data_IF_247958946275
#
_entry.id   IF_247958946275
#
_cell.length_a   1.000
_cell.length_b   1.000
_cell.length_c   1.000
_cell.angle_alpha   90.00
_cell.angle_beta   90.00
_cell.angle_gamma   90.00
#
_symmetry.space_group_name_H-M   'P 1'
#
loop_
_entity.id
_entity.type
_entity.pdbx_description
1 polymer ?
#
# COMPACT_ATOMS: atom_id res chain seq x y z
N UNK A 1 2.54 -5.01 -7.79
CA UNK A 1 1.65 -3.76 -8.59
C UNK A 1 2.52 -3.38 -9.87
N UNK A 2 1.85 -2.43 -10.52
CA UNK A 2 2.54 -2.20 -12.00
C UNK A 2 1.94 -0.79 -12.07
N UNK A 3 2.70 0.19 -12.81
CA UNK A 3 2.56 1.51 -13.32
C UNK A 3 2.74 1.25 -14.64
N UNK A 4 2.05 1.80 -15.79
CA UNK A 4 1.90 1.58 -16.96
C UNK A 4 2.93 -0.01 -17.47
N UNK A 5 4.09 0.19 -17.96
CA UNK A 5 4.70 -0.95 -18.36
C UNK A 5 5.67 -1.75 -17.24
N UNK A 6 6.16 -0.78 -16.29
CA UNK A 6 6.58 -1.01 -14.80
C UNK A 6 5.95 -1.91 -13.63
N UNK A 7 6.33 -3.01 -12.96
CA UNK A 7 5.74 -4.17 -12.13
C UNK A 7 7.12 -4.02 -11.21
N UNK A 8 6.24 -4.25 -10.23
CA UNK A 8 7.56 -4.71 -8.83
C UNK A 8 6.20 -5.51 -7.95
N UNK A 9 7.32 -6.35 -7.42
CA UNK A 9 6.74 -7.59 -6.32
C UNK A 9 7.19 -7.18 -5.15
N UNK A 10 6.75 -7.22 -3.96
CA UNK A 10 7.31 -7.32 -2.44
C UNK A 10 7.03 -8.60 -1.65
N UNK A 11 8.06 -8.71 -1.01
CA UNK A 11 7.26 -9.65 0.39
C UNK A 11 6.68 -8.72 1.52
N UNK A 12 5.89 -9.27 2.39
CA UNK A 12 5.92 -8.57 3.52
C UNK A 12 6.72 -7.75 3.98
N UNK A 13 6.47 -6.65 4.11
CA UNK A 13 7.22 -6.26 5.39
C UNK A 13 6.95 -6.73 6.68
N UNK A 14 5.63 -7.11 7.44
CA UNK A 14 5.19 -7.68 8.49
C UNK A 14 4.30 -9.02 8.36
N UNK A 15 4.34 -10.10 8.69
CA UNK A 15 3.54 -10.90 8.33
C UNK A 15 4.00 -11.98 9.29
N UNK A 16 2.45 -13.03 9.71
CA UNK A 16 2.50 -13.69 11.11
C UNK A 16 1.73 -15.29 10.54
N UNK A 17 2.38 -15.56 8.98
CA UNK A 17 1.62 -17.17 9.02
C UNK A 17 -0.02 -16.78 9.09
N UNK A 18 -0.88 -16.01 8.48
CA UNK A 18 -2.54 -15.51 8.48
C UNK A 18 -2.50 -14.94 9.83
N UNK A 19 -2.17 -15.37 11.14
CA UNK A 19 -1.91 -14.67 12.58
C UNK A 19 -2.18 -13.20 12.29
N UNK A 20 -2.90 -12.35 13.56
CA UNK A 20 -3.16 -11.24 13.89
C UNK A 20 -1.34 -11.11 14.28
N UNK A 21 -1.02 -9.65 13.83
CA UNK A 21 0.43 -9.18 14.17
C UNK A 21 -0.14 -8.36 15.42
N UNK A 22 0.56 -8.66 16.49
CA UNK A 22 0.42 -7.82 18.06
C UNK A 22 0.24 -6.38 17.57
N UNK A 23 -0.40 -5.98 17.87
CA UNK A 23 -0.67 -4.51 17.90
C UNK A 23 0.61 -2.79 18.12
N UNK A 24 1.42 -3.50 19.02
CA UNK A 24 2.21 -2.87 19.09
C UNK A 24 3.30 -2.83 18.41
N UNK A 25 3.13 -3.83 17.48
CA UNK A 25 4.09 -3.96 16.44
C UNK A 25 3.57 -3.54 14.98
N UNK A 26 2.25 -3.25 15.29
CA UNK A 26 1.73 -2.31 13.40
C UNK A 26 2.21 -1.43 13.29
N UNK A 27 2.94 -0.33 14.43
CA UNK A 27 3.31 0.95 13.82
C UNK A 27 4.63 0.91 13.54
N UNK A 28 5.28 0.12 13.89
CA UNK A 28 7.06 -0.24 13.57
C UNK A 28 6.67 -1.17 12.25
N UNK A 29 5.97 -1.81 12.03
CA UNK A 29 5.70 -2.11 10.79
C UNK A 29 5.75 -1.32 9.67
N UNK A 30 4.20 -0.57 9.90
CA UNK A 30 3.97 0.63 8.63
C UNK A 30 4.71 1.60 8.76
N UNK A 31 6.10 1.70 9.31
CA UNK A 31 7.13 2.83 9.42
C UNK A 31 8.34 2.29 8.73
N UNK A 32 8.19 0.44 8.52
CA UNK A 32 9.44 0.07 7.93
C UNK A 32 9.72 0.17 6.58
N UNK A 33 11.25 0.74 6.08
CA UNK A 33 11.72 1.51 5.05
C UNK A 33 11.13 0.47 4.07
N UNK A 34 10.88 0.86 2.77
CA UNK A 34 10.05 0.39 1.75
C UNK A 34 11.81 -0.23 1.13
N UNK A 35 11.56 -1.65 0.89
CA UNK A 35 12.20 -2.27 -0.06
C UNK A 35 12.56 -2.27 -1.63
N UNK A 36 11.00 -1.69 -1.78
CA UNK A 36 10.90 -1.45 -3.58
C UNK A 36 10.54 0.11 -3.54
N UNK A 37 11.01 0.39 -3.96
CA UNK A 37 11.00 1.68 -5.11
C UNK A 37 10.25 2.03 -6.26
N UNK A 38 9.14 2.58 -6.47
CA UNK A 38 8.26 2.58 -8.27
C UNK A 38 8.20 4.38 -8.58
N UNK A 39 8.62 4.48 -9.58
CA UNK A 39 8.47 6.04 -9.87
C UNK A 39 7.00 6.11 -10.48
N UNK A 40 5.82 6.90 -10.39
CA UNK A 40 4.97 7.16 -10.56
C UNK A 40 4.34 8.73 -11.31
N UNK A 41 4.00 9.03 -12.23
CA UNK A 41 3.35 10.38 -13.11
C UNK A 41 1.96 10.57 -12.05
N UNK A 42 1.47 12.07 -12.18
CA UNK A 42 0.19 12.49 -11.51
C UNK A 42 -0.35 11.71 -12.97
N UNK A 43 -0.57 11.34 -14.08
CA UNK A 43 -1.46 10.80 -15.38
C UNK A 43 -1.21 9.49 -15.17
N UNK A 44 -0.37 8.70 -14.23
CA UNK A 44 -0.47 7.40 -14.16
C UNK A 44 -1.51 6.89 -13.97
N UNK A 45 -1.91 5.17 -14.24
CA UNK A 45 -2.74 4.29 -13.39
C UNK A 45 -1.96 3.36 -12.53
N UNK A 46 -1.74 3.37 -11.70
CA UNK A 46 -1.59 2.73 -10.52
C UNK A 46 -2.64 1.27 -10.24
N UNK A 47 -1.84 0.30 -10.35
CA UNK A 47 -2.36 -1.42 -10.02
C UNK A 47 -2.13 -2.19 -9.48
N UNK A 48 -2.60 -1.92 -7.84
CA UNK A 48 -2.37 -2.73 -6.87
C UNK A 48 -3.02 -4.36 -7.65
N UNK A 49 -2.30 -5.29 -6.65
CA UNK A 49 -2.89 -6.54 -7.34
C UNK A 49 -2.57 -7.38 -5.84
N UNK A 50 -2.98 -8.21 -5.25
CA UNK A 50 -3.06 -9.44 -3.92
C UNK A 50 -3.71 -10.26 -4.57
N UNK A 51 -3.06 -11.62 -4.01
CA UNK A 51 -3.12 -13.06 -3.82
C UNK A 51 -4.46 -13.39 -3.63
N UNK A 52 -5.25 -14.29 -3.92
CA UNK A 52 -7.02 -14.23 -3.56
C UNK A 52 -7.24 -14.48 -2.35
N UNK A 53 -5.85 -15.12 -1.85
CA UNK A 53 -6.13 -15.16 0.06
C UNK A 53 -6.63 -14.21 0.38
N UNK A 54 -5.64 -13.09 0.31
CA UNK A 54 -5.59 -11.40 0.81
C UNK A 54 -6.81 -11.23 0.35
N UNK A 55 -7.52 -11.12 -0.65
CA UNK A 55 -8.52 -10.57 -1.27
C UNK A 55 -9.94 -11.20 -0.64
N UNK A 56 -9.82 -12.71 -0.45
CA UNK A 56 -11.15 -13.16 0.63
C UNK A 56 -11.03 -12.46 1.93
N UNK A 57 -9.80 -12.42 2.34
CA UNK A 57 -9.78 -12.07 3.75
C UNK A 57 -10.25 -9.93 3.76
N UNK A 58 -9.54 -9.33 2.50
CA UNK A 58 -10.00 -8.08 2.44
C UNK A 58 -8.74 -7.33 3.04
N UNK A 59 -8.59 -6.43 2.05
CA UNK A 59 -6.99 -5.51 2.28
C UNK A 59 -7.89 -4.06 2.11
N UNK A 60 -6.72 -3.06 1.92
CA UNK A 60 -6.71 -1.75 2.18
C UNK A 60 -5.31 -1.17 1.96
N UNK A 61 -5.35 0.15 1.63
CA UNK A 61 -4.02 0.81 1.24
C UNK A 61 -3.87 1.63 2.71
N UNK A 62 -2.84 2.14 3.08
CA UNK A 62 -2.63 3.11 4.07
C UNK A 62 -1.02 3.72 3.23
N UNK A 63 -1.50 4.94 3.40
CA UNK A 63 -0.80 6.44 2.50
C UNK A 63 -0.44 7.31 4.31
N UNK A 64 1.22 7.08 3.92
CA UNK A 64 2.29 7.84 5.03
C UNK A 64 1.75 7.10 6.60
N UNK A 65 1.87 5.69 6.25
CA UNK A 65 1.26 5.21 7.63
C UNK A 65 -0.77 5.64 7.81
N UNK A 66 -1.34 6.51 7.51
CA UNK A 66 -2.62 7.00 7.49
C UNK A 66 -3.50 5.76 6.53
N UNK A 67 -4.88 5.35 7.35
CA UNK A 67 -5.73 4.45 6.72
C UNK A 67 -6.08 5.46 5.40
N UNK A 68 -6.27 4.77 4.35
CA UNK A 68 -6.85 5.56 3.09
C UNK A 68 -8.10 5.23 2.91
N UNK A 69 -8.10 4.15 3.16
CA UNK A 69 -9.73 3.62 2.63
C UNK A 69 -10.11 3.07 4.25
N UNK A 70 -12.12 3.21 4.43
CA UNK A 70 -12.21 2.95 5.68
C UNK A 70 -12.95 1.64 6.06
N UNK A 71 -13.08 0.47 4.44
CA UNK A 71 -13.62 -0.94 4.42
C UNK A 71 -12.74 -1.48 3.81
N UNK A 72 -11.91 -2.81 3.98
CA UNK A 72 -11.09 -3.29 3.16
C UNK A 72 -11.85 -3.80 2.11
N UNK A 73 -11.19 -4.00 1.36
CA UNK A 73 -11.37 -4.36 -0.15
C UNK A 73 -11.45 -5.78 -0.92
N UNK A 74 -11.90 -6.31 -1.31
CA UNK A 74 -12.27 -7.46 -1.11
C UNK A 74 -11.94 -8.19 -3.01
N UNK A 75 -11.40 -7.35 -3.61
CA UNK A 75 -11.22 -7.31 -4.68
C UNK A 75 -9.50 -7.95 -5.11
N UNK A 76 -9.15 -8.80 -6.24
CA UNK A 76 -7.93 -9.00 -6.55
C UNK A 76 -6.85 -7.82 -6.83
N UNK A 77 -7.74 -7.23 -7.33
CA UNK A 77 -6.87 -5.91 -7.97
C UNK A 77 -7.41 -4.44 -8.06
N UNK A 78 -6.88 -3.56 -7.71
CA UNK A 78 -7.87 -2.42 -8.01
C UNK A 78 -6.64 -1.01 -8.85
N UNK A 79 -7.36 -0.40 -9.07
CA UNK A 79 -6.66 1.03 -10.33
C UNK A 79 -6.59 1.94 -9.39
N UNK A 80 -6.03 2.93 -8.96
CA UNK A 80 -5.99 4.48 -8.49
C UNK A 80 -5.02 5.45 -9.38
N UNK A 81 -5.48 6.89 -9.55
CA UNK A 81 -4.76 7.43 -10.41
C UNK A 81 -3.46 7.88 -9.45
N UNK A 82 -2.56 8.58 -10.15
CA UNK A 82 -1.28 8.55 -9.73
C UNK A 82 -1.02 9.94 -8.87
N UNK A 83 -1.88 11.19 -8.71
CA UNK A 83 -2.28 12.39 -8.81
C UNK A 83 -2.77 12.37 -6.67
N UNK A 84 -3.40 11.03 -6.52
CA UNK A 84 -3.72 10.90 -5.13
C UNK A 84 -2.38 10.29 -4.11
N UNK A 85 -1.29 10.30 -4.56
CA UNK A 85 -0.33 9.46 -4.51
C UNK A 85 0.69 11.05 -3.88
N UNK A 86 0.59 12.21 -4.36
CA UNK A 86 1.55 12.99 -3.98
C UNK A 86 0.46 14.43 -4.03
N UNK A 87 -1.06 14.42 -4.20
CA UNK A 87 -1.51 15.58 -3.58
C UNK A 87 -1.36 15.95 -1.98
N UNK A 88 -1.17 17.35 -1.83
CA UNK A 88 -1.26 17.71 -1.01
C UNK A 88 -2.36 19.19 -0.47
N UNK A 89 -3.28 18.92 0.57
CA UNK A 89 -4.26 19.77 0.75
C UNK A 89 -3.41 21.19 1.25
N UNK A 90 -2.12 21.67 1.33
CA UNK A 90 -1.97 22.78 2.26
C UNK A 90 -0.70 23.20 1.39
N UNK A 91 0.11 22.60 0.12
CA UNK A 91 1.47 23.11 0.27
C UNK A 91 1.63 22.31 -1.65
N UNK A 92 2.85 22.29 -1.79
CA UNK A 92 3.04 21.77 -2.72
C UNK A 92 3.20 20.19 -2.70
N UNK A 93 2.99 19.71 -3.98
CA UNK A 93 2.48 17.91 -4.28
C UNK A 93 4.07 17.21 -3.99
N UNK A 94 3.86 16.26 -2.70
CA UNK A 94 4.98 15.83 -2.12
C UNK A 94 5.70 14.78 -3.31
N UNK A 95 7.08 15.48 -3.28
CA UNK A 95 8.36 13.88 -4.17
C UNK A 95 8.30 12.67 -3.99
N UNK A 96 7.80 12.48 -2.49
CA UNK A 96 7.75 10.78 -2.48
C UNK A 96 6.57 10.40 -1.56
N UNK A 97 6.20 9.34 -1.39
CA UNK A 97 5.28 9.17 -0.72
C UNK A 97 5.65 7.16 -0.46
N UNK A 98 5.00 6.94 0.78
CA UNK A 98 4.80 6.03 1.35
C UNK A 98 3.91 5.23 1.54
N UNK A 99 3.29 3.86 0.17
CA UNK A 99 2.33 3.44 0.07
C UNK A 99 2.79 1.91 0.86
N UNK A 100 1.22 1.70 1.39
CA UNK A 100 1.33 0.17 1.86
C UNK A 100 -0.03 -0.97 1.88
N UNK A 101 0.16 -1.94 1.90
CA UNK A 101 -1.08 -2.95 1.01
C UNK A 101 -1.23 -3.73 2.40
N UNK A 102 -2.31 -3.32 2.83
CA UNK A 102 -2.65 -3.97 4.73
C UNK A 102 -3.63 -4.74 4.38
N UNK A 103 -3.37 -6.05 4.79
CA UNK A 103 -4.71 -7.18 4.62
C UNK A 103 -5.53 -7.14 5.83
N UNK A 104 -6.59 -7.40 6.02
CA UNK A 104 -7.06 -6.98 7.12
C UNK A 104 -8.09 -8.20 7.62
N UNK A 105 -8.29 -9.15 8.15
CA UNK A 105 -9.17 -10.12 8.64
C UNK A 105 -10.19 -9.79 9.78
N UNK A 106 -11.04 -8.65 9.45
CA UNK A 106 -12.03 -7.97 10.15
C UNK A 106 -11.49 -7.04 10.73
N UNK A 107 -11.24 -6.87 12.19
CA UNK A 107 -10.99 -6.17 13.03
C UNK A 107 -9.24 -5.90 13.28
N UNK A 108 -8.51 -7.58 12.20
CA UNK A 108 -7.10 -7.72 12.75
C UNK A 108 -6.45 -7.45 11.07
N UNK A 109 -4.84 -7.31 12.06
CA UNK A 109 -4.19 -6.74 10.59
C UNK A 109 -2.97 -7.84 10.45
N UNK A 110 -3.26 -8.93 9.36
CA UNK A 110 -2.37 -9.88 9.47
C UNK A 110 -0.84 -9.84 8.33
N UNK A 111 -0.91 -8.86 7.31
CA UNK A 111 -0.35 -8.72 6.84
C UNK A 111 0.03 -7.08 6.03
N UNK A 112 1.52 -6.65 6.12
CA UNK A 112 1.97 -5.28 6.01
C UNK A 112 2.93 -5.38 4.64
N UNK A 113 2.68 -4.89 3.54
CA UNK A 113 3.84 -4.94 2.17
C UNK A 113 3.97 -3.49 2.39
N UNK A 114 4.88 -3.20 2.01
CA UNK A 114 5.51 -1.66 2.26
C UNK A 114 6.11 -1.12 0.38
N UNK A 115 5.71 -0.11 -0.11
CA UNK A 115 6.46 0.35 -1.64
C UNK A 115 6.47 1.63 -1.43
N UNK A 116 7.39 2.58 -1.47
CA UNK A 116 8.49 4.00 -1.95
C UNK A 116 8.03 4.51 -3.07
N UNK A 117 6.97 4.95 -3.40
CA UNK A 117 6.45 6.22 -4.78
C UNK A 117 7.13 7.01 -4.48
N UNK A 118 8.20 7.25 -5.77
CA UNK A 118 8.89 8.78 -5.97
C UNK A 118 8.28 9.43 -7.21
N UNK A 119 7.42 10.78 -7.11
CA UNK A 119 7.04 11.18 -8.07
C UNK A 119 7.97 11.24 -9.49
N UNK A 120 7.30 11.16 -11.14
CA UNK A 120 7.91 10.93 -12.09
C UNK A 120 8.31 12.58 -12.12
N UNK A 121 9.49 13.42 -12.34
CA UNK A 121 9.67 14.51 -13.01
C UNK A 121 8.54 14.96 -14.12
#
# INVERSE_FOLDING_TARGET
>A
MTVGSDSVNSEAACYNDGDAIKESLIQGCLNKKPEKTIKVAMDDKVRFGVDPEIADNGWTLFINGQQAEQEPFKGTYRTIPGNAFFASQTGAPAKKTQVSIVEAKGKRLTGIWQFEFVKKS
#
